data_IF_624830895617
#
_entry.id   IF_624830895617
#
_cell.length_a   1.000
_cell.length_b   1.000
_cell.length_c   1.000
_cell.angle_alpha   90.00
_cell.angle_beta   90.00
_cell.angle_gamma   90.00
#
_symmetry.space_group_name_H-M   'P 1'
#
loop_
_entity.id
_entity.type
_entity.pdbx_description
1 polymer ?
#
# COMPACT_ATOMS: atom_id res chain seq x y z
N UNK A 1 33.22 -34.66 40.32
CA UNK A 1 33.78 -33.66 39.24
C UNK A 1 33.34 -33.65 37.61
N UNK A 2 33.00 -32.72 37.19
CA UNK A 2 31.84 -31.90 36.29
C UNK A 2 32.82 -32.66 35.27
N UNK A 3 31.61 -33.05 34.44
CA UNK A 3 31.73 -33.22 32.33
C UNK A 3 30.70 -33.18 31.92
N UNK A 4 30.76 -31.66 31.61
CA UNK A 4 29.56 -31.01 30.53
C UNK A 4 30.03 -31.76 29.62
N UNK A 5 28.81 -32.42 28.64
CA UNK A 5 28.75 -32.93 26.97
C UNK A 5 28.09 -32.16 26.62
N UNK A 6 28.53 -31.23 25.27
CA UNK A 6 28.21 -30.61 24.79
C UNK A 6 27.13 -31.03 23.73
N UNK A 7 25.59 -31.06 23.68
CA UNK A 7 25.18 -31.31 22.24
C UNK A 7 24.84 -30.31 21.63
N UNK A 8 25.50 -30.12 20.80
CA UNK A 8 25.04 -29.68 19.32
C UNK A 8 23.98 -29.82 18.71
N UNK A 9 22.54 -29.02 19.33
CA UNK A 9 21.69 -29.50 18.25
C UNK A 9 21.64 -28.35 17.17
N UNK A 10 22.15 -28.58 16.17
CA UNK A 10 21.96 -27.80 14.96
C UNK A 10 20.37 -28.09 14.74
N UNK A 11 19.74 -27.25 15.15
CA UNK A 11 18.26 -26.79 14.83
C UNK A 11 18.17 -26.16 13.17
N UNK A 12 17.42 -26.67 12.51
CA UNK A 12 17.01 -26.58 11.09
C UNK A 12 16.07 -25.23 11.54
N UNK A 13 16.51 -23.94 11.38
CA UNK A 13 15.70 -23.06 11.04
C UNK A 13 14.81 -22.88 10.17
N UNK A 14 13.30 -22.98 9.96
CA UNK A 14 12.32 -22.97 9.27
C UNK A 14 12.51 -21.48 8.53
N UNK A 15 13.11 -21.31 7.37
CA UNK A 15 12.80 -19.93 6.94
C UNK A 15 11.77 -19.64 6.08
N UNK A 16 10.76 -19.37 7.39
CA UNK A 16 9.67 -18.79 7.63
C UNK A 16 9.48 -17.63 8.81
N UNK A 17 9.16 -16.57 7.95
CA UNK A 17 9.60 -15.32 8.45
C UNK A 17 8.11 -15.06 8.92
N UNK A 18 8.03 -15.22 10.29
CA UNK A 18 6.88 -15.25 11.11
C UNK A 18 6.45 -13.77 11.16
N UNK A 19 4.90 -14.09 10.27
CA UNK A 19 4.10 -13.05 10.07
C UNK A 19 3.79 -12.69 11.68
N UNK A 20 4.07 -12.20 12.81
CA UNK A 20 3.81 -10.84 13.83
C UNK A 20 3.38 -9.90 13.18
N UNK A 21 2.15 -9.81 13.65
CA UNK A 21 1.16 -8.61 13.70
C UNK A 21 2.07 -7.52 13.60
N UNK A 22 1.55 -6.29 13.92
CA UNK A 22 2.43 -4.88 14.29
C UNK A 22 1.71 -5.22 15.98
N UNK A 23 2.51 -5.66 16.72
CA UNK A 23 1.80 -5.71 18.48
C UNK A 23 1.50 -4.45 18.49
N UNK A 24 2.27 -3.39 18.04
CA UNK A 24 1.69 -1.77 18.73
C UNK A 24 1.43 -1.13 18.09
N UNK A 25 0.36 -1.36 17.63
CA UNK A 25 -0.92 -0.46 16.47
C UNK A 25 -1.97 0.34 18.15
N UNK A 26 -1.37 1.68 17.30
CA UNK A 26 -2.59 2.43 18.48
C UNK A 26 -3.66 3.17 17.18
N UNK A 27 -5.16 3.27 17.26
CA UNK A 27 -6.00 3.88 16.68
C UNK A 27 -6.62 4.71 17.64
N UNK A 28 -6.59 5.95 17.31
CA UNK A 28 -6.92 6.85 18.10
C UNK A 28 -8.50 7.70 16.57
N UNK A 29 -9.61 7.83 17.41
CA UNK A 29 -10.80 8.46 16.61
C UNK A 29 -10.82 9.79 16.97
N UNK A 30 -10.81 10.77 16.27
CA UNK A 30 -11.77 12.03 16.17
C UNK A 30 -13.03 12.04 15.59
N UNK A 31 -13.53 13.33 15.33
CA UNK A 31 -14.88 13.32 14.72
C UNK A 31 -14.64 13.83 13.29
N UNK A 32 -13.61 14.10 12.62
CA UNK A 32 -12.68 14.49 11.61
C UNK A 32 -12.26 13.01 10.84
N UNK A 33 -11.58 12.52 11.72
CA UNK A 33 -10.19 11.86 11.31
C UNK A 33 -9.88 10.48 12.44
N UNK A 34 -9.74 9.35 11.87
CA UNK A 34 -9.00 8.02 12.60
C UNK A 34 -7.51 7.90 11.93
N UNK A 35 -6.58 7.85 13.77
CA UNK A 35 -5.48 7.93 13.49
C UNK A 35 -5.29 6.37 13.51
N UNK A 36 -3.96 5.70 12.73
CA UNK A 36 -3.37 4.23 12.99
C UNK A 36 -1.82 4.86 13.55
N UNK A 37 -1.38 4.77 14.78
CA UNK A 37 -0.31 4.84 14.68
C UNK A 37 0.64 3.13 15.16
N UNK A 38 2.19 2.78 14.59
CA UNK A 38 2.73 1.98 14.83
C UNK A 38 4.13 2.81 15.49
N UNK A 39 5.18 2.59 16.40
CA UNK A 39 6.39 3.47 16.54
C UNK A 39 7.35 4.12 15.46
N UNK A 40 6.79 3.94 14.32
CA UNK A 40 7.66 4.52 13.00
C UNK A 40 6.89 4.86 12.07
N UNK A 41 5.32 4.80 11.94
CA UNK A 41 4.47 5.24 11.03
C UNK A 41 3.16 5.60 11.32
N UNK A 42 2.70 6.66 10.89
CA UNK A 42 1.20 7.37 10.88
C UNK A 42 0.77 7.37 10.28
N UNK A 43 -0.82 6.61 10.17
CA UNK A 43 -1.67 6.23 9.01
C UNK A 43 -2.65 7.47 9.54
N UNK A 44 -2.99 8.51 8.43
CA UNK A 44 -4.39 9.03 8.79
C UNK A 44 -5.53 9.13 8.12
N UNK A 45 -6.74 8.29 8.48
CA UNK A 45 -7.95 8.35 7.30
C UNK A 45 -8.50 9.69 7.48
N UNK A 46 -9.22 10.61 6.87
CA UNK A 46 -10.07 11.52 6.80
C UNK A 46 -11.43 10.94 6.56
N UNK A 47 -12.24 11.74 7.69
CA UNK A 47 -13.97 10.52 7.61
C UNK A 47 -14.85 11.75 6.58
N UNK A 48 -14.69 12.97 6.57
CA UNK A 48 -15.99 13.80 6.15
C UNK A 48 -16.07 13.39 3.79
N UNK A 49 -14.63 12.94 3.92
CA UNK A 49 -14.63 12.62 2.43
C UNK A 49 -13.55 11.54 2.74
N UNK A 50 -13.70 9.95 2.57
CA UNK A 50 -12.60 9.42 2.87
C UNK A 50 -11.10 9.87 1.74
N UNK A 51 -9.82 9.54 2.58
CA UNK A 51 -8.95 10.10 2.03
C UNK A 51 -7.46 9.46 3.31
N UNK A 52 -6.58 9.08 2.48
CA UNK A 52 -5.50 8.56 3.22
C UNK A 52 -4.12 9.39 3.01
N UNK A 53 -3.53 9.83 4.53
CA UNK A 53 -2.34 9.91 4.22
C UNK A 53 -1.33 9.27 5.51
N UNK A 54 0.25 8.84 5.00
CA UNK A 54 0.83 8.17 5.78
C UNK A 54 2.23 9.25 5.99
N UNK A 55 2.74 8.64 7.21
CA UNK A 55 3.80 9.67 7.34
C UNK A 55 4.52 8.43 8.50
N UNK A 56 6.00 9.44 7.89
CA UNK A 56 7.07 8.41 9.46
C UNK A 56 7.06 9.21 10.51
N UNK A 57 7.01 8.74 11.98
CA UNK A 57 6.49 9.03 12.95
C UNK A 57 7.27 10.18 13.64
N UNK A 58 8.43 9.90 13.48
CA UNK A 58 9.77 10.80 13.90
C UNK A 58 9.74 12.49 13.93
N UNK A 59 9.42 12.20 12.70
CA UNK A 59 9.65 13.64 11.27
C UNK A 59 8.27 13.89 11.24
N UNK A 60 7.56 13.17 11.18
CA UNK A 60 6.11 13.29 10.46
C UNK A 60 6.14 14.00 8.84
N UNK A 61 7.63 13.38 8.44
CA UNK A 61 7.95 13.43 7.48
C UNK A 61 6.58 12.87 6.19
N UNK A 62 6.42 13.34 5.18
CA UNK A 62 5.02 12.73 4.23
C UNK A 62 5.47 11.52 3.51
N UNK A 63 5.04 10.21 3.66
CA UNK A 63 5.25 9.45 2.77
C UNK A 63 4.33 9.15 1.76
N UNK A 64 3.05 9.20 1.96
CA UNK A 64 2.05 8.70 1.00
C UNK A 64 0.56 9.93 1.26
N UNK A 65 0.47 10.62 0.41
CA UNK A 65 -1.17 11.20 0.65
C UNK A 65 -1.84 10.64 -0.59
N UNK A 66 -2.68 10.39 -0.70
CA UNK A 66 -3.78 10.68 -1.69
C UNK A 66 -4.28 12.09 -1.82
N UNK A 67 -4.63 12.21 -3.02
CA UNK A 67 -5.54 13.77 -3.70
C UNK A 67 -6.63 14.18 -2.92
N UNK A 68 -7.30 15.64 -2.90
CA UNK A 68 -7.89 15.86 -1.88
C UNK A 68 -9.31 15.80 -2.47
N UNK A 69 -9.17 15.32 -4.23
CA UNK A 69 -10.59 15.66 -4.65
C UNK A 69 -11.11 14.14 -4.68
N UNK A 70 -10.32 13.02 -3.82
CA UNK A 70 -10.44 11.66 -3.51
C UNK A 70 -9.05 10.96 -3.67
N UNK A 71 -8.64 10.16 -3.37
CA UNK A 71 -7.74 9.08 -3.55
C UNK A 71 -8.35 7.83 -4.85
N UNK A 72 -8.72 6.98 -3.14
CA UNK A 72 -9.16 5.60 -4.23
C UNK A 72 -10.21 5.23 -4.62
N UNK A 73 -10.39 4.91 -6.01
CA UNK A 73 -11.15 4.52 -6.59
C UNK A 73 -11.77 3.43 -7.42
N UNK A 74 -13.11 3.33 -8.35
CA UNK A 74 -13.27 2.18 -8.97
C UNK A 74 -14.09 2.33 -10.32
N UNK A 75 -14.29 1.82 -11.21
CA UNK A 75 -14.69 1.77 -12.46
C UNK A 75 -15.46 0.70 -12.86
N UNK A 76 -16.67 1.25 -13.12
CA UNK A 76 -17.78 -0.06 -13.45
C UNK A 76 -18.68 0.93 -14.65
N UNK A 77 -19.53 -0.01 -16.02
CA UNK A 77 -19.88 0.45 -17.21
C UNK A 77 -19.37 1.74 -17.43
N UNK A 78 -17.76 2.09 -17.77
CA UNK A 78 -17.16 2.88 -18.17
C UNK A 78 -17.34 4.29 -17.41
N UNK A 79 -17.64 4.22 -16.14
CA UNK A 79 -17.84 5.06 -14.98
C UNK A 79 -17.11 5.66 -13.68
N UNK A 80 -15.87 6.19 -13.32
CA UNK A 80 -15.52 6.31 -12.37
C UNK A 80 -15.81 6.91 -11.31
N UNK A 81 -16.10 5.93 -10.66
CA UNK A 81 -16.65 6.50 -9.11
C UNK A 81 -15.67 6.41 -7.45
N UNK A 82 -15.66 7.87 -6.91
CA UNK A 82 -14.87 7.72 -6.18
C UNK A 82 -15.62 7.78 -4.95
N UNK A 83 -14.76 7.14 -3.75
CA UNK A 83 -15.32 7.33 -2.43
C UNK A 83 -15.68 8.77 -1.61
N UNK A 84 -16.85 8.65 -0.63
CA UNK A 84 -17.77 9.73 -0.33
C UNK A 84 -17.66 9.67 1.32
N UNK A 85 -18.27 10.03 2.26
CA UNK A 85 -18.06 9.82 3.42
C UNK A 85 -18.02 8.78 4.09
N UNK A 86 -17.36 8.52 5.24
CA UNK A 86 -17.02 7.75 6.22
C UNK A 86 -18.42 7.42 7.41
N UNK A 87 -19.27 6.65 6.83
CA UNK A 87 -20.72 6.66 7.71
C UNK A 87 -20.24 5.82 9.55
N UNK A 88 -19.35 5.13 9.43
CA UNK A 88 -19.29 4.36 10.43
C UNK A 88 -17.53 3.39 10.58
N UNK A 89 -17.07 3.35 11.32
CA UNK A 89 -15.61 3.07 12.35
C UNK A 89 -15.58 1.97 13.10
N UNK A 90 -15.13 0.77 12.64
CA UNK A 90 -15.23 -0.06 13.52
C UNK A 90 -14.02 -0.56 13.41
N UNK A 91 -13.19 -0.39 15.29
CA UNK A 91 -11.84 -0.54 15.19
C UNK A 91 -11.20 -1.85 15.38
N UNK A 92 -10.03 -2.12 15.10
CA UNK A 92 -9.47 -3.67 14.84
C UNK A 92 -8.10 -3.49 15.58
N UNK A 93 -7.32 -4.90 16.32
CA UNK A 93 -6.44 -4.46 16.98
C UNK A 93 -5.54 -4.25 16.33
N UNK A 94 -5.07 -3.92 14.83
CA UNK A 94 -4.08 -3.66 14.04
C UNK A 94 -4.39 -2.50 12.99
N UNK A 95 -6.15 -2.13 12.78
CA UNK A 95 -6.16 -1.67 12.06
C UNK A 95 -7.75 -0.71 12.32
N UNK A 96 -8.00 -0.76 11.00
CA UNK A 96 -9.84 -0.11 11.25
C UNK A 96 -10.52 -0.41 9.83
N UNK A 97 -11.55 -0.91 10.20
CA UNK A 97 -12.58 -1.02 9.18
C UNK A 97 -13.64 -0.14 8.69
N UNK A 98 -13.72 0.33 7.69
CA UNK A 98 -14.53 1.37 7.76
C UNK A 98 -15.71 0.85 6.30
N UNK A 99 -17.10 2.21 6.79
CA UNK A 99 -18.17 1.62 5.89
C UNK A 99 -18.31 2.81 5.16
N UNK A 100 -17.99 3.10 3.65
CA UNK A 100 -17.38 4.43 3.06
C UNK A 100 -19.02 4.32 2.17
N UNK A 101 -19.55 5.94 1.99
CA UNK A 101 -20.22 6.11 0.67
C UNK A 101 -19.82 5.77 -0.74
N UNK A 102 -20.44 5.95 -1.32
CA UNK A 102 -19.96 5.82 -3.04
C UNK A 102 -20.53 6.49 -3.95
N UNK A 103 -20.35 6.80 -5.21
CA UNK A 103 -20.95 7.84 -5.57
C UNK A 103 -22.24 6.82 -6.86
N UNK A 104 -22.45 5.47 -6.23
CA UNK A 104 -23.72 4.86 -6.86
C UNK A 104 -24.75 4.66 -5.53
N UNK A 105 -24.55 5.51 -4.37
CA UNK A 105 -25.46 5.58 -3.33
C UNK A 105 -25.47 3.89 -2.71
N UNK A 106 -24.93 3.07 -3.14
CA UNK A 106 -24.65 1.66 -1.83
C UNK A 106 -22.90 1.74 -1.48
N UNK A 107 -22.66 1.52 0.05
CA UNK A 107 -21.75 1.76 0.64
C UNK A 107 -20.40 0.78 0.30
N UNK A 108 -19.40 0.56 0.76
CA UNK A 108 -18.17 -0.28 0.16
C UNK A 108 -17.65 0.31 1.42
N UNK A 109 -16.73 -1.28 1.84
CA UNK A 109 -16.15 -0.94 2.88
C UNK A 109 -14.23 -1.40 2.65
N UNK A 110 -13.74 -0.12 3.48
CA UNK A 110 -12.04 0.27 3.46
C UNK A 110 -11.86 -0.59 4.73
N UNK A 111 -10.94 -1.35 4.66
CA UNK A 111 -9.85 -2.00 6.21
C UNK A 111 -8.73 -1.65 6.03
N UNK A 112 -8.52 -0.49 6.79
CA UNK A 112 -6.93 0.08 6.48
C UNK A 112 -6.18 -0.44 7.86
N UNK A 113 -5.09 -1.34 7.90
CA UNK A 113 -4.52 -1.91 8.66
C UNK A 113 -2.55 -1.61 8.23
N UNK A 114 -1.74 -2.05 9.88
CA UNK A 114 -0.53 -1.91 9.54
C UNK A 114 -0.50 -3.49 9.56
N UNK A 115 0.33 -4.46 8.45
CA UNK A 115 1.11 -5.54 8.48
C UNK A 115 2.08 -5.42 8.89
N UNK A 116 3.15 -4.82 8.68
CA UNK A 116 4.53 -4.25 9.45
C UNK A 116 4.61 -3.15 10.34
N UNK A 117 5.65 -2.78 10.93
CA UNK A 117 6.02 -1.16 11.25
C UNK A 117 5.79 -0.01 10.40
N UNK A 118 5.72 -0.47 9.41
CA UNK A 118 6.16 0.33 8.00
C UNK A 118 4.89 0.45 6.64
N UNK A 119 4.43 -1.03 6.79
CA UNK A 119 3.31 -1.50 5.85
C UNK A 119 2.43 -1.31 6.21
N UNK A 120 1.54 -0.45 5.42
CA UNK A 120 0.57 -0.08 5.45
C UNK A 120 -0.69 -1.40 4.26
N UNK A 121 -1.21 -2.02 4.98
CA UNK A 121 -2.30 -2.41 3.69
C UNK A 121 -3.99 -1.69 3.85
N UNK A 122 -4.29 -1.80 2.61
CA UNK A 122 -5.77 -0.99 2.50
C UNK A 122 -5.99 -2.38 1.53
N UNK A 123 -7.35 -2.77 1.82
CA UNK A 123 -8.27 -3.35 1.55
C UNK A 123 -9.40 -3.24 0.82
N UNK A 124 -9.62 -2.70 -0.30
CA UNK A 124 -11.20 -1.70 -0.69
C UNK A 124 -12.13 -3.16 -1.36
N UNK A 125 -13.48 -3.03 -0.70
CA UNK A 125 -14.54 -4.14 -1.58
C UNK A 125 -15.64 -3.23 -1.87
N UNK A 126 -15.53 -2.59 -2.95
CA UNK A 126 -16.86 -2.58 -3.54
C UNK A 126 -18.07 -2.95 -3.39
N UNK A 127 -18.93 -2.07 -3.65
CA UNK A 127 -20.25 -2.75 -4.09
C UNK A 127 -20.21 -3.46 -4.95
N UNK A 128 -20.98 -4.85 -4.94
CA UNK A 128 -21.00 -5.61 -6.21
C UNK A 128 -19.34 -5.75 -7.07
N UNK A 129 -18.38 -6.34 -6.18
CA UNK A 129 -17.44 -6.61 -6.42
C UNK A 129 -16.83 -7.05 -8.15
N UNK A 130 -17.76 -8.12 -8.12
CA UNK A 130 -18.13 -8.92 -9.45
C UNK A 130 -17.91 -8.37 -10.81
N UNK A 131 -18.65 -6.86 -10.70
CA UNK A 131 -19.10 -6.13 -11.89
C UNK A 131 -18.08 -4.81 -11.80
N UNK A 132 -16.82 -4.72 -10.96
CA UNK A 132 -15.77 -3.56 -11.61
C UNK A 132 -15.16 -4.28 -12.42
N UNK A 133 -14.98 -2.43 -13.20
CA UNK A 133 -13.92 -3.37 -15.07
C UNK A 133 -12.39 -3.09 -14.16
N UNK A 134 -12.10 -1.70 -13.38
CA UNK A 134 -10.65 -1.34 -12.68
C UNK A 134 -11.05 -0.54 -10.86
N UNK A 135 -9.63 -0.79 -10.76
CA UNK A 135 -9.80 -0.07 -9.30
C UNK A 135 -8.50 0.59 -9.28
N UNK A 136 -8.49 1.28 -8.54
CA UNK A 136 -6.92 2.35 -8.65
C UNK A 136 -6.78 3.30 -7.12
N UNK A 137 -6.13 4.02 -7.22
CA UNK A 137 -5.86 4.68 -5.93
C UNK A 137 -4.68 6.63 -6.53
N UNK A 138 -5.63 7.45 -6.41
CA UNK A 138 -4.47 8.56 -6.80
C UNK A 138 -4.06 9.49 -5.89
N UNK A 139 -2.73 9.25 -6.01
CA UNK A 139 -1.71 9.85 -4.92
C UNK A 139 -0.85 10.83 -5.59
N UNK A 140 -0.77 12.51 -4.33
CA UNK A 140 -0.50 13.44 -4.65
C UNK A 140 1.02 13.31 -4.68
N UNK A 141 1.84 13.28 -5.32
CA UNK A 141 3.64 13.41 -5.83
C UNK A 141 3.69 15.02 -5.48
N UNK A 142 4.95 15.38 -4.76
CA UNK A 142 5.61 16.31 -4.86
C UNK A 142 6.21 16.73 -6.39
N UNK A 143 6.30 18.21 -6.36
CA UNK A 143 6.90 18.84 -7.74
C UNK A 143 8.23 18.09 -7.52
N UNK A 144 8.95 17.92 -6.97
CA UNK A 144 10.46 17.28 -6.83
C UNK A 144 10.58 15.58 -6.54
N UNK A 145 9.29 15.18 -6.66
CA UNK A 145 9.76 13.74 -6.67
C UNK A 145 10.42 12.97 -7.81
N UNK A 146 10.95 11.70 -7.92
CA UNK A 146 11.23 11.04 -8.85
C UNK A 146 11.48 10.07 -8.72
N UNK A 147 9.88 9.20 -9.64
CA UNK A 147 9.27 8.39 -9.27
C UNK A 147 10.35 6.97 -10.33
N UNK A 148 10.89 6.15 -9.47
CA UNK A 148 11.52 5.16 -10.46
C UNK A 148 10.96 3.53 -10.25
N UNK A 149 11.70 2.67 -11.27
CA UNK A 149 11.32 1.42 -10.83
C UNK A 149 9.56 0.65 -10.75
N UNK A 150 9.08 0.77 -12.15
CA UNK A 150 8.09 0.38 -12.09
C UNK A 150 7.44 -0.52 -13.88
N UNK A 151 8.84 -0.58 -14.31
CA UNK A 151 8.94 -1.01 -15.47
C UNK A 151 8.87 -2.59 -15.30
N UNK A 152 8.33 -3.79 -16.04
CA UNK A 152 8.78 -5.28 -16.18
C UNK A 152 9.76 -5.63 -15.51
N UNK A 153 10.06 -6.27 -14.48
CA UNK A 153 11.47 -6.86 -14.30
C UNK A 153 12.65 -6.30 -15.16
N UNK A 154 13.69 -5.66 -14.80
CA UNK A 154 14.76 -4.91 -15.79
C UNK A 154 16.13 -6.15 -15.54
N UNK A 155 15.32 -7.59 -15.30
CA UNK A 155 15.79 -9.09 -15.70
C UNK A 155 15.90 -9.30 -17.25
N UNK A 156 14.63 -8.70 -18.10
CA UNK A 156 14.55 -9.65 -18.99
C UNK A 156 14.90 -8.05 -20.20
N UNK A 157 15.65 -6.81 -20.05
CA UNK A 157 16.48 -6.02 -20.09
C UNK A 157 17.86 -6.31 -20.54
N UNK A 158 18.53 -6.33 -21.96
CA UNK A 158 19.41 -6.53 -22.14
C UNK A 158 20.56 -5.83 -21.72
N UNK A 159 21.95 -6.55 -20.99
CA UNK A 159 22.63 -6.23 -20.23
C UNK A 159 23.78 -5.36 -21.10
N UNK A 160 24.19 -4.25 -20.39
CA UNK A 160 25.02 -3.60 -21.26
C UNK A 160 26.45 -4.08 -22.10
N UNK A 161 26.45 -4.92 -21.19
CA UNK A 161 27.80 -6.05 -21.60
C UNK A 161 27.63 -6.93 -21.07
N UNK A 162 27.71 -8.35 -21.51
CA UNK A 162 27.69 -9.74 -21.29
C UNK A 162 28.35 -10.47 -20.48
N UNK A 163 28.69 -10.49 -19.64
CA UNK A 163 29.85 -10.79 -18.86
C UNK A 163 31.31 -9.32 -18.22
N UNK A 164 30.80 -8.51 -18.70
CA UNK A 164 31.73 -7.34 -18.32
C UNK A 164 30.91 -6.01 -17.15
N UNK A 165 29.89 -6.11 -17.99
CA UNK A 165 28.92 -4.95 -16.83
C UNK A 165 27.66 -5.54 -17.50
N UNK A 166 26.97 -6.34 -16.45
CA UNK A 166 25.85 -7.14 -15.87
C UNK A 166 24.67 -6.35 -15.59
N UNK A 167 24.83 -5.46 -15.80
CA UNK A 167 23.28 -4.22 -15.46
C UNK A 167 22.69 -3.54 -16.90
N UNK A 168 21.53 -3.72 -16.41
CA UNK A 168 20.58 -3.71 -17.76
C UNK A 168 20.41 -2.25 -17.94
N UNK A 169 20.32 -2.23 -19.49
CA UNK A 169 20.72 -0.81 -19.74
C UNK A 169 19.77 -0.21 -19.56
N UNK A 170 18.35 -0.39 -19.22
CA UNK A 170 17.15 -0.20 -18.39
C UNK A 170 17.53 0.70 -16.58
N UNK A 171 18.54 0.10 -16.25
CA UNK A 171 18.56 0.24 -15.18
C UNK A 171 19.50 1.42 -15.24
N UNK A 172 20.23 2.22 -16.10
CA UNK A 172 20.63 3.51 -16.17
C UNK A 172 20.27 4.08 -16.49
N UNK A 173 18.92 4.13 -17.95
CA UNK A 173 17.81 4.78 -19.03
C UNK A 173 16.55 4.06 -18.84
N UNK A 174 15.76 4.34 -17.60
CA UNK A 174 14.50 3.30 -17.47
C UNK A 174 13.30 4.53 -18.55
N UNK A 175 13.03 3.63 -19.38
CA UNK A 175 11.69 4.17 -19.92
C UNK A 175 10.68 4.33 -19.71
N UNK A 176 10.37 5.87 -19.86
CA UNK A 176 9.19 6.40 -18.93
C UNK A 176 7.73 6.09 -18.85
N UNK A 177 7.62 4.92 -19.54
CA UNK A 177 6.09 4.36 -19.54
C UNK A 177 6.17 2.73 -19.02
N UNK A 178 5.66 1.88 -18.60
CA UNK A 178 5.34 0.40 -18.86
C UNK A 178 4.37 -0.08 -18.22
N UNK A 179 3.81 -1.28 -17.98
CA UNK A 179 2.63 -1.93 -17.79
C UNK A 179 3.28 -3.00 -16.77
N UNK A 180 2.85 -3.59 -15.93
CA UNK A 180 2.77 -4.95 -15.09
C UNK A 180 1.94 -5.79 -15.37
N UNK A 181 2.14 -6.65 -16.20
CA UNK A 181 1.09 -7.66 -16.37
C UNK A 181 1.91 -9.05 -15.84
N UNK A 182 0.99 -9.65 -14.64
CA UNK A 182 0.81 -10.34 -13.55
C UNK A 182 -0.44 -10.98 -13.62
N UNK A 183 -0.01 -12.28 -13.91
CA UNK A 183 -0.98 -13.47 -13.25
C UNK A 183 -2.36 -12.81 -14.02
N UNK A 184 -2.28 -12.14 -14.69
CA UNK A 184 -4.14 -12.08 -15.78
C UNK A 184 -3.96 -10.78 -15.63
N UNK A 185 -3.51 -9.73 -14.64
CA UNK A 185 -4.05 -8.74 -14.14
C UNK A 185 -3.46 -7.40 -14.88
N UNK A 186 -3.52 -6.63 -15.48
CA UNK A 186 -3.02 -5.63 -16.42
C UNK A 186 -2.53 -4.64 -14.91
N UNK A 187 -1.56 -3.64 -14.91
CA UNK A 187 -1.53 -2.45 -14.09
C UNK A 187 -1.01 -1.34 -14.95
N UNK A 188 -1.85 -0.34 -14.52
CA UNK A 188 -1.30 0.58 -15.51
C UNK A 188 -0.79 1.96 -13.88
N UNK A 189 0.34 2.53 -14.49
CA UNK A 189 0.43 4.07 -13.80
C UNK A 189 0.70 4.73 -14.72
N UNK A 190 0.04 6.18 -14.27
CA UNK A 190 0.02 7.55 -15.22
C UNK A 190 0.46 8.63 -14.26
N UNK A 191 1.18 9.24 -14.59
CA UNK A 191 1.81 10.46 -13.84
C UNK A 191 1.20 11.93 -14.50
N UNK A 192 0.64 12.88 -13.93
CA UNK A 192 -0.32 13.91 -14.46
C UNK A 192 0.40 14.82 -14.21
N UNK A 193 -0.12 15.71 -14.95
CA UNK A 193 0.72 17.17 -14.36
C UNK A 193 -0.42 18.03 -13.33
#
# INVERSE_FOLDING_TARGET
MRALILALLLGCSPLVGADSLPRDVTVRRSSATVRLETRTAVAEVHLHRYRLDLRERRTMGLLVREQASGGLFYERGGVTHSLGSVSDVATLPDGVRLTVATGEGSPATVTVRFVTLRTLEVVFDPPTPASVAAMGDRLRSPTSEHLYGLTERLRDSPVIAAGVVDIPMDDIAPPEVGSLERRGETVEMRVLP
#
